data_IF_643331305952
#
_entry.id   IF_643331305952
#
_cell.length_a   1.000
_cell.length_b   1.000
_cell.length_c   1.000
_cell.angle_alpha   90.00
_cell.angle_beta   90.00
_cell.angle_gamma   90.00
#
_symmetry.space_group_name_H-M   'P 1'
#
loop_
_entity.id
_entity.type
_entity.pdbx_description
1 polymer ?
#
# COMPACT_ATOMS: atom_id res chain seq x y z
N UNK A 1 21.67 -1.08 10.88
CA UNK A 1 21.64 -0.09 12.33
C UNK A 1 19.85 -0.06 12.77
N UNK A 2 19.40 0.13 13.64
CA UNK A 2 18.22 0.72 14.21
C UNK A 2 17.89 1.58 13.45
N UNK A 3 16.62 1.61 12.94
CA UNK A 3 15.72 2.84 12.62
C UNK A 3 15.48 3.81 13.17
N UNK A 4 15.57 3.68 14.62
CA UNK A 4 15.57 4.83 15.74
C UNK A 4 16.61 6.08 15.80
N UNK A 5 17.58 5.76 15.30
CA UNK A 5 18.58 6.68 14.75
C UNK A 5 18.43 7.14 13.56
N UNK A 6 17.31 7.37 12.53
CA UNK A 6 17.70 7.79 11.08
C UNK A 6 17.01 9.31 11.16
N UNK A 7 17.14 10.80 10.98
CA UNK A 7 16.70 11.70 10.27
C UNK A 7 15.51 11.47 10.13
N UNK A 8 14.66 12.92 10.98
CA UNK A 8 13.36 13.06 10.06
C UNK A 8 13.85 13.68 8.44
N UNK A 9 13.46 13.31 7.59
CA UNK A 9 13.42 13.68 6.19
C UNK A 9 12.41 14.57 5.55
N UNK A 10 13.11 15.60 5.20
CA UNK A 10 11.90 16.96 4.10
C UNK A 10 10.88 16.02 3.79
N UNK A 11 11.30 15.05 2.52
CA UNK A 11 10.31 14.23 1.85
C UNK A 11 10.55 12.64 1.90
N UNK A 12 9.85 11.66 2.16
CA UNK A 12 10.31 10.10 1.88
C UNK A 12 9.48 9.63 0.57
N UNK A 13 10.22 9.11 0.21
CA UNK A 13 9.89 9.00 -1.57
C UNK A 13 9.83 6.93 -1.00
N UNK A 14 9.04 6.61 -1.70
CA UNK A 14 8.55 5.04 -1.50
C UNK A 14 8.41 4.48 -2.83
N UNK A 15 9.54 3.51 -3.02
CA UNK A 15 9.55 3.19 -3.80
C UNK A 15 9.30 1.63 -4.05
N UNK A 16 8.37 1.16 -5.05
CA UNK A 16 7.78 -0.26 -4.96
C UNK A 16 7.06 -0.81 -6.17
N UNK A 17 7.27 -1.88 -6.07
CA UNK A 17 5.98 -2.86 -7.23
C UNK A 17 5.06 -3.21 -6.81
N UNK A 18 4.12 -3.36 -8.02
CA UNK A 18 3.07 -4.02 -7.54
C UNK A 18 2.04 -3.58 -6.30
N UNK A 19 1.76 -4.78 -5.55
CA UNK A 19 1.39 -5.03 -3.84
C UNK A 19 1.74 -4.27 -2.98
N UNK A 20 2.77 -3.75 -3.11
CA UNK A 20 4.30 -3.43 -2.31
C UNK A 20 3.24 -2.32 -2.29
N UNK A 21 3.39 -1.67 -4.24
CA UNK A 21 3.44 0.28 -4.18
C UNK A 21 2.29 0.13 -3.99
N UNK A 22 1.24 -0.77 -3.64
CA UNK A 22 -0.28 -0.64 -3.39
C UNK A 22 -0.34 -0.27 -1.79
N UNK A 23 0.70 -0.35 -1.02
CA UNK A 23 0.77 -1.05 0.01
C UNK A 23 1.87 0.60 0.56
N UNK A 24 2.59 1.22 -0.25
CA UNK A 24 3.57 2.66 -0.33
C UNK A 24 2.16 3.44 -0.33
N UNK A 25 1.44 3.57 -1.35
CA UNK A 25 0.58 4.38 -1.65
C UNK A 25 -0.29 4.76 -0.45
N UNK A 26 -1.12 3.48 0.39
CA UNK A 26 -1.64 3.35 1.65
C UNK A 26 -0.95 4.60 2.63
N UNK A 27 0.04 3.88 2.99
CA UNK A 27 1.26 4.46 4.13
C UNK A 27 0.96 6.16 3.69
N UNK A 28 1.45 6.37 2.54
CA UNK A 28 1.35 8.10 1.93
C UNK A 28 0.42 8.51 2.78
N UNK A 29 -1.04 8.10 3.27
CA UNK A 29 -2.14 8.97 3.66
C UNK A 29 -1.76 8.81 5.21
N UNK A 30 -1.45 7.89 5.37
CA UNK A 30 -0.93 7.78 7.30
C UNK A 30 0.10 8.68 7.18
N UNK A 31 1.47 8.65 6.81
CA UNK A 31 2.57 9.36 7.02
C UNK A 31 2.32 11.09 6.52
N UNK A 32 1.24 11.45 5.85
CA UNK A 32 1.12 12.89 5.77
C UNK A 32 -0.45 13.04 6.54
N UNK A 33 -0.86 12.21 6.82
CA UNK A 33 -1.79 12.26 8.15
C UNK A 33 -0.95 12.76 9.64
N UNK A 34 -0.30 11.62 9.78
CA UNK A 34 -0.24 11.13 11.12
C UNK A 34 1.56 12.05 11.06
N UNK A 35 2.22 12.06 10.57
CA UNK A 35 3.49 13.04 10.75
C UNK A 35 3.70 14.42 9.99
N UNK A 36 2.75 14.56 8.98
CA UNK A 36 2.90 16.13 8.20
C UNK A 36 4.14 16.02 7.51
N UNK A 37 4.21 14.29 7.06
CA UNK A 37 5.78 13.98 6.27
C UNK A 37 4.76 14.21 4.44
N UNK A 38 5.80 15.08 3.76
CA UNK A 38 5.69 14.83 2.20
C UNK A 38 6.15 13.37 2.01
N UNK A 39 4.80 12.55 1.27
CA UNK A 39 5.46 11.14 0.70
C UNK A 39 5.06 11.24 -0.92
N UNK A 40 5.93 10.28 -1.49
CA UNK A 40 5.93 10.93 -2.78
C UNK A 40 5.77 8.72 -3.51
N UNK A 41 4.76 7.85 -3.90
CA UNK A 41 5.19 6.75 -3.94
C UNK A 41 5.21 6.66 -5.78
N UNK A 42 6.43 6.13 -5.71
CA UNK A 42 6.88 5.85 -7.34
C UNK A 42 7.31 4.02 -7.56
N UNK A 43 6.50 3.75 -8.74
CA UNK A 43 6.28 2.32 -9.34
C UNK A 43 8.52 2.57 -9.93
N UNK A 44 8.83 1.27 -9.18
CA UNK A 44 10.61 1.13 -9.11
C UNK A 44 10.88 0.71 -11.11
N UNK A 45 10.22 0.47 -11.40
CA UNK A 45 10.85 0.50 -12.68
C UNK A 45 10.48 1.97 -13.19
N UNK A 46 9.82 3.00 -13.03
CA UNK A 46 10.00 4.24 -13.77
C UNK A 46 10.63 4.99 -13.25
N UNK A 47 10.82 5.07 -11.76
CA UNK A 47 11.76 5.66 -11.18
C UNK A 47 13.21 5.50 -11.34
N UNK A 48 13.73 4.32 -11.94
CA UNK A 48 14.81 3.75 -12.43
C UNK A 48 15.41 4.35 -13.86
N UNK A 49 14.54 4.82 -14.74
CA UNK A 49 14.30 5.30 -16.04
C UNK A 49 14.14 6.39 -16.21
N UNK A 50 13.36 7.45 -15.31
CA UNK A 50 13.36 8.93 -15.24
C UNK A 50 14.48 9.39 -14.43
N UNK A 51 14.77 10.27 -15.35
CA UNK A 51 16.03 11.16 -14.60
C UNK A 51 15.22 12.10 -13.34
N UNK A 52 15.21 11.54 -12.16
CA UNK A 52 14.03 11.70 -10.84
C UNK A 52 15.37 13.14 -10.27
N UNK A 53 14.63 14.00 -9.56
CA UNK A 53 15.15 15.22 -9.07
C UNK A 53 15.16 14.15 -7.39
N UNK A 54 16.34 14.29 -6.89
CA UNK A 54 16.61 13.46 -5.62
C UNK A 54 17.33 14.89 -4.81
N UNK A 55 17.14 15.09 -3.44
CA UNK A 55 17.71 16.21 -2.52
C UNK A 55 18.03 15.06 -1.68
N UNK A 56 19.44 16.34 -1.59
CA UNK A 56 19.81 15.28 -0.46
C UNK A 56 19.39 15.39 1.32
N UNK A 57 18.50 15.93 1.77
CA UNK A 57 17.53 15.34 2.78
C UNK A 57 16.14 14.69 2.47
N UNK A 58 16.18 13.99 1.08
CA UNK A 58 15.09 13.00 0.76
C UNK A 58 15.82 11.57 1.35
N UNK A 59 14.87 11.05 1.85
CA UNK A 59 14.95 9.59 2.32
C UNK A 59 13.89 8.73 1.13
N UNK A 60 14.63 8.23 0.38
CA UNK A 60 13.98 6.59 0.06
C UNK A 60 14.01 5.61 0.35
N UNK A 61 12.54 4.68 1.05
CA UNK A 61 12.15 4.05 1.38
C UNK A 61 11.76 2.78 0.13
N UNK A 62 12.35 1.72 0.07
CA UNK A 62 12.38 0.68 -0.68
C UNK A 62 11.49 -0.50 -0.28
N UNK A 63 10.51 -0.67 -0.49
CA UNK A 63 9.38 -2.16 -0.40
C UNK A 63 9.16 -3.37 -1.16
N UNK A 64 9.88 -4.21 -0.76
CA UNK A 64 10.14 -5.53 -1.76
C UNK A 64 9.97 -6.85 -0.74
N UNK A 65 8.49 -7.80 -0.94
CA UNK A 65 8.86 -8.86 -0.50
C UNK A 65 10.22 -9.74 -0.28
N UNK A 66 10.49 -10.15 -1.76
CA UNK A 66 11.70 -10.95 -1.66
C UNK A 66 12.82 -10.46 -1.43
N UNK A 67 12.93 -9.16 -1.68
CA UNK A 67 13.84 -8.06 -1.60
C UNK A 67 15.51 -8.51 -3.10
N UNK A 68 14.45 -9.35 -3.61
CA UNK A 68 15.90 -9.59 -4.94
C UNK A 68 14.78 -8.24 -6.36
N UNK A 69 13.97 -7.78 -6.24
CA UNK A 69 13.24 -7.55 -7.31
C UNK A 69 14.81 -6.71 -8.00
N UNK A 70 14.87 -6.67 -9.03
CA UNK A 70 16.00 -5.92 -10.01
C UNK A 70 15.53 -4.31 -10.03
N UNK A 71 14.63 -4.23 -10.30
CA UNK A 71 14.52 -2.59 -10.22
C UNK A 71 14.47 -1.90 -9.10
N UNK A 72 13.83 -2.73 -8.03
CA UNK A 72 13.95 -1.74 -6.41
C UNK A 72 15.17 -1.95 -6.29
N UNK A 73 15.85 -2.88 -6.45
CA UNK A 73 17.10 -2.94 -6.41
C UNK A 73 18.01 -1.93 -6.64
N UNK A 74 18.15 -1.32 -8.17
CA UNK A 74 18.47 -0.36 -9.13
C UNK A 74 17.97 0.97 -8.45
N UNK A 75 16.77 0.83 -7.91
CA UNK A 75 16.18 2.41 -7.71
C UNK A 75 17.22 2.40 -6.25
N UNK A 76 17.38 1.60 -5.54
CA UNK A 76 17.92 1.86 -3.55
C UNK A 76 19.59 2.39 -4.63
N UNK A 77 19.94 1.58 -5.14
CA UNK A 77 21.58 1.92 -5.70
C UNK A 77 21.29 3.45 -6.32
N UNK A 78 20.54 4.00 -7.34
CA UNK A 78 20.47 5.24 -7.47
C UNK A 78 20.47 6.01 -6.61
N UNK A 79 19.29 5.95 -5.43
CA UNK A 79 18.86 7.06 -4.42
C UNK A 79 20.43 7.17 -3.54
N UNK A 80 21.08 6.00 -3.18
CA UNK A 80 22.26 6.15 -2.64
C UNK A 80 23.27 7.01 -3.46
N UNK A 81 23.55 6.65 -4.99
CA UNK A 81 24.63 7.55 -5.57
C UNK A 81 24.22 8.86 -5.51
N UNK A 82 22.95 9.47 -5.43
CA UNK A 82 22.39 10.66 -5.14
C UNK A 82 22.78 11.67 -3.40
N UNK A 83 23.23 10.43 -3.11
CA UNK A 83 23.59 10.53 -1.41
C UNK A 83 22.64 10.82 -0.15
N UNK A 84 21.07 10.07 -0.95
CA UNK A 84 19.90 10.01 -0.29
C UNK A 84 20.05 8.91 0.66
N UNK A 85 19.06 8.69 1.80
CA UNK A 85 19.58 7.65 3.11
C UNK A 85 18.49 6.44 2.27
N UNK A 86 18.63 5.28 2.10
CA UNK A 86 18.20 4.47 1.46
C UNK A 86 17.55 3.10 2.87
N UNK A 87 16.48 3.21 2.83
CA UNK A 87 15.61 2.35 3.78
C UNK A 87 14.87 1.60 3.21
N UNK A 88 15.56 -0.02 3.61
CA UNK A 88 14.67 -1.06 2.59
C UNK A 88 13.50 -1.76 3.37
N UNK A 89 12.13 -1.93 2.94
CA UNK A 89 11.25 -3.26 3.79
C UNK A 89 11.25 -4.29 3.04
N UNK A 90 11.22 -4.45 3.65
CA UNK A 90 11.56 -6.60 3.02
C UNK A 90 10.93 -7.75 3.98
N UNK A 91 10.62 -8.72 3.64
CA UNK A 91 10.31 -9.72 4.22
C UNK A 91 12.08 -10.39 4.21
N UNK A 92 12.47 -10.98 2.91
CA UNK A 92 13.14 -12.39 3.38
C UNK A 92 14.76 -11.67 3.77
N UNK A 93 15.09 -12.09 4.95
CA UNK A 93 16.60 -11.53 5.71
C UNK A 93 17.83 -11.89 4.83
N UNK A 94 18.60 -11.06 4.23
CA UNK A 94 19.77 -11.29 3.85
C UNK A 94 19.39 -11.50 2.33
N UNK A 95 18.38 -11.03 1.58
CA UNK A 95 18.03 -10.56 0.70
C UNK A 95 19.33 -9.57 -0.19
N UNK A 96 19.46 -9.16 -1.12
CA UNK A 96 19.99 -8.28 -1.89
C UNK A 96 19.93 -7.21 -1.46
N UNK A 97 18.46 -6.44 -1.45
CA UNK A 97 18.02 -5.12 -1.08
C UNK A 97 18.71 -4.82 0.53
N UNK A 98 17.98 -5.54 1.12
CA UNK A 98 18.35 -5.33 2.54
C UNK A 98 20.47 -5.22 2.97
N UNK A 99 21.13 -5.99 2.18
CA UNK A 99 22.28 -5.83 2.15
C UNK A 99 23.08 -4.67 1.87
N UNK A 100 22.52 -3.86 1.02
CA UNK A 100 22.42 -2.81 0.42
C UNK A 100 21.97 -1.69 0.66
N UNK A 101 21.15 -1.97 2.14
CA UNK A 101 20.22 -0.40 2.18
C UNK A 101 20.97 -0.23 3.62
N UNK A 102 20.98 1.49 3.63
CA UNK A 102 21.56 2.18 4.86
C UNK A 102 21.08 1.63 6.81
N UNK A 103 19.97 1.40 6.29
CA UNK A 103 18.64 0.95 7.33
C UNK A 103 17.51 -0.39 6.66
N UNK A 104 17.56 -1.35 7.66
CA UNK A 104 16.35 -2.33 7.10
C UNK A 104 15.17 -2.56 8.09
N UNK A 105 13.65 -2.58 7.58
CA UNK A 105 12.84 -3.24 8.49
C UNK A 105 12.56 -4.32 8.24
N UNK A 106 12.05 -5.25 8.86
CA UNK A 106 11.44 -7.33 7.97
C UNK A 106 10.16 -6.87 8.93
N UNK A 107 9.57 -7.47 7.85
CA UNK A 107 7.97 -7.34 8.00
C UNK A 107 7.23 -9.01 8.56
N UNK A 108 8.71 -10.01 8.51
CA UNK A 108 8.33 -11.41 9.36
C UNK A 108 7.18 -11.98 9.32
N UNK A 109 6.33 -11.44 7.79
CA UNK A 109 5.19 -12.41 7.52
C UNK A 109 5.91 -14.12 6.52
N UNK A 110 6.43 -14.33 7.38
CA UNK A 110 7.27 -15.94 6.74
C UNK A 110 7.01 -16.22 5.30
N UNK A 111 6.91 -17.20 4.99
CA UNK A 111 7.16 -17.60 3.52
C UNK A 111 5.84 -17.22 2.81
N UNK A 112 5.54 -16.40 2.10
CA UNK A 112 4.77 -15.94 0.74
C UNK A 112 4.83 -17.08 -0.32
N UNK A 113 3.85 -18.48 0.09
CA UNK A 113 3.88 -19.46 -1.08
C UNK A 113 3.06 -19.36 -2.36
N UNK A 114 1.98 -18.29 -2.40
CA UNK A 114 0.96 -18.37 -3.25
C UNK A 114 1.53 -17.27 -4.49
N UNK A 115 1.01 -16.97 -5.57
CA UNK A 115 1.39 -16.19 -6.24
C UNK A 115 0.91 -14.54 -6.43
N UNK A 116 -0.49 -15.13 -5.76
CA UNK A 116 -1.36 -13.15 -5.21
C UNK A 116 -1.37 -13.37 -3.78
N UNK A 117 -0.11 -12.20 -3.73
CA UNK A 117 0.30 -11.70 -2.28
C UNK A 117 -0.62 -11.38 -1.27
N UNK A 118 -1.04 -12.15 -0.01
CA UNK A 118 -2.05 -11.35 0.76
C UNK A 118 -1.29 -11.02 2.16
N UNK A 119 -0.39 -11.96 2.75
CA UNK A 119 -0.17 -11.76 4.38
C UNK A 119 1.32 -10.68 3.70
N UNK A 120 1.92 -10.70 2.88
CA UNK A 120 3.41 -9.99 2.81
C UNK A 120 2.91 -8.52 2.50
N UNK A 121 1.97 -8.38 1.82
CA UNK A 121 0.92 -7.49 1.66
C UNK A 121 0.57 -6.35 3.39
N UNK A 122 -0.59 -7.25 3.82
CA UNK A 122 -0.91 -6.87 4.89
C UNK A 122 -0.02 -6.05 5.95
N UNK A 123 1.47 -7.18 6.16
CA UNK A 123 2.54 -6.67 6.97
C UNK A 123 3.46 -5.84 6.59
N UNK A 124 3.56 -4.79 5.38
CA UNK A 124 4.25 -4.21 4.79
C UNK A 124 2.98 -2.85 5.62
N UNK A 125 1.80 -2.84 5.09
CA UNK A 125 0.79 -1.93 5.42
C UNK A 125 1.00 -1.47 7.20
N UNK A 126 1.43 -2.79 7.80
CA UNK A 126 1.24 -2.68 8.97
C UNK A 126 2.43 -2.20 9.60
N UNK A 127 3.57 -2.69 8.94
CA UNK A 127 4.91 -1.58 9.13
C UNK A 127 4.98 0.16 8.39
N UNK A 128 3.89 0.42 7.40
CA UNK A 128 4.01 1.84 6.86
C UNK A 128 2.90 2.49 8.13
N UNK A 129 2.04 1.61 8.66
CA UNK A 129 1.39 2.39 9.78
C UNK A 129 2.48 2.53 10.71
N UNK A 130 3.45 1.90 11.62
CA UNK A 130 4.57 1.99 12.56
C UNK A 130 5.63 2.82 12.18
N UNK A 131 5.47 2.97 10.97
CA UNK A 131 6.33 4.25 10.20
C UNK A 131 5.48 5.50 10.44
N UNK A 132 4.64 5.61 10.17
CA UNK A 132 3.89 7.06 10.11
C UNK A 132 3.39 7.57 11.83
N UNK A 133 3.52 6.35 12.51
CA UNK A 133 3.26 7.07 14.50
C UNK A 133 4.28 6.98 14.79
N UNK A 134 5.56 7.01 14.52
CA UNK A 134 6.85 6.91 14.95
C UNK A 134 7.47 8.26 14.72
N UNK A 135 6.90 8.96 13.26
CA UNK A 135 7.76 9.95 12.46
C UNK A 135 6.69 11.02 13.59
N UNK A 136 5.55 10.67 13.26
CA UNK A 136 4.12 11.45 13.92
C UNK A 136 4.67 11.78 15.41
N UNK A 137 5.36 10.94 15.83
CA UNK A 137 5.65 11.16 17.45
C UNK A 137 6.96 11.96 17.58
N UNK A 138 7.88 11.97 16.74
CA UNK A 138 9.22 12.17 16.70
C UNK A 138 9.30 13.65 16.39
N UNK A 139 8.05 13.95 15.65
CA UNK A 139 7.51 15.51 15.20
C UNK A 139 6.81 15.95 16.34
N UNK A 140 6.37 15.40 17.03
CA UNK A 140 5.34 16.16 18.20
C UNK A 140 3.76 16.45 17.88
N UNK A 141 3.60 15.70 16.60
CA UNK A 141 2.17 15.61 16.24
C UNK A 141 0.99 15.22 16.89
N UNK A 142 1.60 13.84 17.67
CA UNK A 142 0.53 12.64 17.93
C UNK A 142 0.72 12.91 19.26
N UNK A 143 -0.51 12.87 19.91
CA UNK A 143 -0.57 12.74 21.67
C UNK A 143 -0.07 11.34 21.88
N UNK A 144 -0.12 11.28 23.35
CA UNK A 144 -0.19 9.86 23.88
C UNK A 144 -1.44 9.04 23.27
N UNK A 145 -2.56 9.56 23.24
CA UNK A 145 -3.85 9.19 23.37
C UNK A 145 -3.79 8.67 22.19
N UNK A 146 -4.10 9.39 21.41
CA UNK A 146 -4.02 8.71 19.80
C UNK A 146 -2.81 7.37 19.28
N UNK A 147 -1.89 7.64 20.04
CA UNK A 147 -0.90 6.79 19.50
C UNK A 147 -0.96 5.28 20.69
N UNK A 148 -1.56 5.56 21.67
CA UNK A 148 -2.25 4.58 22.22
C UNK A 148 -3.59 4.11 21.89
N UNK A 149 -4.15 4.42 21.41
CA UNK A 149 -5.84 4.04 20.28
C UNK A 149 -4.91 3.50 19.20
N UNK A 150 -4.16 4.11 18.46
CA UNK A 150 -3.89 3.45 16.99
C UNK A 150 -2.78 1.83 17.35
N UNK A 151 -2.28 2.06 18.10
CA UNK A 151 -1.40 0.92 18.61
C UNK A 151 -2.35 -0.45 18.88
N UNK A 152 -3.09 0.20 20.10
CA UNK A 152 -4.01 -1.01 20.76
C UNK A 152 -4.98 -1.61 19.54
N UNK A 153 -5.59 -0.52 18.55
CA UNK A 153 -5.97 -1.44 17.07
C UNK A 153 -5.23 -2.09 16.29
N UNK A 154 -3.97 -1.89 15.85
CA UNK A 154 -3.36 -2.69 15.57
C UNK A 154 -3.00 -4.02 15.95
N UNK A 155 -2.76 -4.11 17.75
CA UNK A 155 -2.46 -5.65 18.03
C UNK A 155 -3.35 -5.83 18.25
N UNK A 156 -4.89 -5.60 18.33
CA UNK A 156 -6.57 -5.77 17.87
C UNK A 156 -6.87 -6.74 16.53
N UNK A 157 -5.76 -5.98 15.66
CA UNK A 157 -6.35 -6.44 14.08
C UNK A 157 -6.40 -7.98 13.60
N UNK A 158 -5.45 -8.54 14.27
CA UNK A 158 -5.42 -10.21 14.10
C UNK A 158 -6.99 -10.64 14.42
N UNK A 159 -7.43 -10.54 15.32
CA UNK A 159 -8.80 -11.03 16.14
C UNK A 159 -9.84 -10.52 15.52
N UNK A 160 -9.57 -9.14 15.07
CA UNK A 160 -10.85 -8.31 14.01
C UNK A 160 -11.05 -9.09 13.02
N UNK A 161 -9.57 -9.71 11.88
CA UNK A 161 -9.69 -10.52 10.82
C UNK A 161 -10.13 -11.81 11.24
N UNK A 162 -10.17 -12.36 11.94
CA UNK A 162 -10.21 -14.04 12.22
C UNK A 162 -11.91 -13.69 12.26
N UNK A 163 -12.56 -13.06 13.25
CA UNK A 163 -13.63 -12.53 13.40
C UNK A 163 -14.66 -12.67 11.94
N UNK A 164 -14.32 -11.96 11.31
CA UNK A 164 -14.62 -11.33 9.98
C UNK A 164 -14.84 -12.30 8.98
N UNK A 165 -13.42 -13.13 9.34
CA UNK A 165 -13.61 -14.26 7.83
C UNK A 165 -14.59 -15.22 7.50
N UNK A 166 -15.80 -15.91 8.44
CA UNK A 166 -16.29 -16.60 8.07
C UNK A 166 -17.28 -15.65 7.21
N UNK A 167 -17.82 -14.46 7.51
CA UNK A 167 -19.00 -13.58 6.80
C UNK A 167 -18.62 -13.47 6.03
N UNK A 168 -16.97 -13.11 5.20
CA UNK A 168 -16.73 -12.69 4.17
C UNK A 168 -16.85 -13.98 2.93
N UNK A 169 -16.45 -15.09 3.53
CA UNK A 169 -16.73 -15.63 2.81
C UNK A 169 -17.95 -16.81 2.43
N UNK A 170 -18.41 -16.71 3.64
CA UNK A 170 -20.05 -16.77 3.27
C UNK A 170 -20.94 -15.88 2.05
N UNK A 171 -20.41 -14.74 2.20
CA UNK A 171 -20.50 -13.68 0.96
C UNK A 171 -20.23 -13.76 -0.16
N UNK A 172 -18.96 -13.82 0.02
CA UNK A 172 -18.07 -14.44 -1.29
C UNK A 172 -18.20 -16.06 -2.10
N UNK A 173 -18.81 -16.97 -1.37
CA UNK A 173 -19.74 -17.69 -2.03
C UNK A 173 -20.52 -17.33 -3.04
N UNK A 174 -21.72 -16.95 -2.26
CA UNK A 174 -22.48 -16.02 -2.69
C UNK A 174 -22.66 -15.63 -3.52
N UNK A 175 -21.62 -14.48 -3.40
CA UNK A 175 -21.33 -13.62 -5.07
C UNK A 175 -20.53 -14.27 -6.24
N UNK A 176 -19.85 -15.07 -5.67
CA UNK A 176 -18.97 -15.81 -6.60
C UNK A 176 -19.95 -16.37 -8.08
N UNK A 177 -20.83 -17.05 -7.75
CA UNK A 177 -21.70 -17.84 -8.86
C UNK A 177 -22.20 -16.64 -10.00
N UNK A 178 -22.80 -15.56 -9.03
CA UNK A 178 -23.57 -14.60 -9.64
C UNK A 178 -22.85 -13.91 -10.87
N UNK A 179 -21.15 -13.97 -10.55
CA UNK A 179 -20.54 -13.02 -11.79
C UNK A 179 -19.40 -13.67 -12.40
N UNK A 180 -19.57 -15.21 -11.76
CA UNK A 180 -18.42 -16.24 -12.83
C UNK A 180 -18.56 -15.69 -14.12
N UNK A 181 -19.14 -15.32 -14.53
CA UNK A 181 -19.02 -15.38 -16.33
C UNK A 181 -18.85 -14.06 -16.82
N UNK A 182 -18.64 -12.83 -15.46
CA UNK A 182 -18.15 -11.69 -15.74
C UNK A 182 -16.99 -11.49 -16.86
N UNK A 183 -16.95 -10.53 -17.86
CA UNK A 183 -15.08 -10.59 -18.59
C UNK A 183 -14.66 -9.29 -17.88
N UNK A 184 -15.32 -8.42 -17.58
CA UNK A 184 -14.25 -7.20 -16.55
C UNK A 184 -15.03 -6.66 -15.05
N UNK A 185 -14.83 -6.14 -14.58
CA UNK A 185 -14.73 -5.59 -13.33
C UNK A 185 -13.88 -4.22 -13.13
N UNK A 186 -14.62 -3.52 -12.31
CA UNK A 186 -14.45 -2.38 -11.62
C UNK A 186 -14.19 -2.51 -10.12
N UNK A 187 -13.15 -1.80 -9.72
CA UNK A 187 -12.78 -1.58 -8.22
C UNK A 187 -12.55 -0.32 -7.78
N UNK A 188 -13.53 0.57 -7.20
CA UNK A 188 -13.62 2.21 -6.72
C UNK A 188 -13.12 2.17 -5.65
N UNK A 189 -12.39 2.82 -5.13
CA UNK A 189 -11.85 3.68 -3.81
C UNK A 189 -11.94 4.86 -3.52
N UNK A 190 -11.79 5.90 -2.43
CA UNK A 190 -11.44 7.17 -2.33
C UNK A 190 -10.46 7.45 -1.49
N UNK A 191 -9.54 8.37 -1.21
CA UNK A 191 -8.27 8.70 -0.23
C UNK A 191 -7.56 7.41 0.20
N UNK A 192 -7.55 6.32 0.93
CA UNK A 192 -6.93 5.68 1.61
C UNK A 192 -7.13 4.02 1.15
N UNK A 193 -8.69 4.06 0.58
CA UNK A 193 -9.14 2.84 -0.05
C UNK A 193 -9.04 2.57 -1.76
N UNK A 194 -8.65 3.86 -2.44
CA UNK A 194 -8.03 3.98 -3.59
C UNK A 194 -6.80 2.97 -3.83
N UNK A 195 -6.01 2.94 -3.12
CA UNK A 195 -4.91 2.01 -3.09
C UNK A 195 -5.24 0.14 -3.02
N UNK A 196 -6.06 0.11 -2.28
CA UNK A 196 -6.94 -0.92 -1.58
C UNK A 196 -7.79 -1.52 -3.09
N UNK A 197 -8.33 -0.47 -3.57
CA UNK A 197 -9.27 -0.65 -4.94
C UNK A 197 -8.08 -1.39 -6.33
N UNK A 198 -6.95 -0.27 -6.17
CA UNK A 198 -6.15 -1.31 -7.24
C UNK A 198 -5.55 -2.62 -7.09
N UNK A 199 -5.65 -3.02 -5.47
CA UNK A 199 -4.86 -4.14 -4.85
C UNK A 199 -6.08 -5.60 -5.46
N UNK A 200 -7.51 -5.25 -4.58
CA UNK A 200 -8.63 -5.89 -5.10
C UNK A 200 -8.54 -6.29 -6.80
N UNK A 201 -8.75 -5.30 -7.66
CA UNK A 201 -8.46 -5.38 -8.98
C UNK A 201 -7.34 -6.50 -9.36
N UNK A 202 -5.89 -5.75 -8.40
CA UNK A 202 -4.57 -7.08 -9.12
C UNK A 202 -5.12 -8.07 -8.59
N UNK A 203 -5.55 -8.69 -7.03
CA UNK A 203 -5.67 -9.83 -6.95
C UNK A 203 -7.12 -10.59 -8.20
N UNK A 204 -7.45 -9.91 -8.07
CA UNK A 204 -9.15 -10.60 -9.21
C UNK A 204 -8.19 -11.15 -10.50
N UNK A 205 -7.48 -10.16 -11.24
CA UNK A 205 -6.27 -10.62 -12.50
C UNK A 205 -5.19 -11.75 -12.02
N UNK A 206 -4.45 -11.72 -11.14
CA UNK A 206 -3.64 -12.71 -10.46
C UNK A 206 -4.74 -13.92 -10.74
N UNK A 207 -5.85 -14.51 -9.66
CA UNK A 207 -6.26 -15.68 -9.79
C UNK A 207 -7.55 -15.97 -10.41
N UNK A 208 -7.85 -15.16 -11.17
CA UNK A 208 -9.43 -15.55 -12.02
C UNK A 208 -8.97 -15.29 -13.60
N UNK A 209 -7.86 -14.44 -13.96
CA UNK A 209 -7.61 -14.11 -15.30
C UNK A 209 -8.85 -13.00 -15.70
N UNK A 210 -9.70 -12.86 -15.22
CA UNK A 210 -10.95 -11.80 -15.01
C UNK A 210 -10.09 -10.52 -15.59
N UNK A 211 -10.46 -9.48 -16.48
CA UNK A 211 -10.05 -7.87 -16.72
C UNK A 211 -10.61 -7.38 -15.13
N UNK A 212 -9.53 -6.74 -14.90
CA UNK A 212 -9.85 -5.64 -13.46
C UNK A 212 -9.27 -4.61 -13.38
N UNK A 213 -9.67 -3.43 -13.60
CA UNK A 213 -9.36 -1.86 -13.24
C UNK A 213 -9.68 -1.96 -11.74
N UNK A 214 -8.64 -0.51 -11.06
CA UNK A 214 -8.75 0.00 -9.80
C UNK A 214 -9.01 1.72 -10.50
N UNK A 215 -9.81 2.26 -10.02
CA UNK A 215 -10.38 3.56 -9.90
C UNK A 215 -10.49 4.16 -8.51
N UNK A 216 -9.82 5.83 -8.48
CA UNK A 216 -10.28 6.65 -7.82
C UNK A 216 -11.52 6.89 -7.90
N UNK A 217 -12.29 6.99 -7.05
CA UNK A 217 -13.87 6.98 -7.66
C UNK A 217 -14.27 8.55 -7.97
N UNK A 218 -13.74 9.52 -7.88
CA UNK A 218 -13.92 10.43 -8.63
C UNK A 218 -13.70 10.05 -9.98
N UNK A 219 -12.79 9.19 -10.11
CA UNK A 219 -12.88 9.24 -12.26
C UNK A 219 -13.19 9.01 -12.50
N UNK A 220 -14.71 8.10 -11.82
CA UNK A 220 -15.47 7.69 -12.78
C UNK A 220 -16.04 7.74 -14.05
N UNK A 221 -16.20 9.45 -13.48
CA UNK A 221 -16.86 10.40 -14.74
C UNK A 221 -16.40 10.95 -16.08
N UNK A 222 -14.88 11.03 -15.53
CA UNK A 222 -13.89 11.19 -16.55
C UNK A 222 -13.46 10.48 -17.97
N UNK A 223 -13.89 9.00 -17.95
CA UNK A 223 -13.86 8.71 -19.16
C UNK A 223 -14.30 6.77 -18.55
N UNK A 224 -13.99 6.25 -17.25
CA UNK A 224 -14.65 4.86 -17.19
C UNK A 224 -15.66 4.67 -17.09
N UNK A 225 -16.74 5.91 -16.98
CA UNK A 225 -18.57 5.49 -16.54
C UNK A 225 -18.91 5.19 -18.17
N UNK A 226 -18.03 5.37 -19.31
CA UNK A 226 -18.67 5.24 -20.16
C UNK A 226 -18.47 3.46 -20.42
N UNK A 227 -18.10 2.30 -19.75
CA UNK A 227 -18.02 1.23 -19.99
C UNK A 227 -18.88 0.34 -19.15
N UNK A 228 -19.63 1.14 -18.78
CA UNK A 228 -20.70 0.23 -17.45
C UNK A 228 -21.85 0.12 -18.68
N UNK A 229 -22.23 -1.12 -18.33
CA UNK A 229 -23.24 -2.27 -18.52
C UNK A 229 -23.27 -3.03 -17.49
N UNK A 230 -25.04 -3.86 -18.16
CA UNK A 230 -25.34 -4.30 -17.00
C UNK A 230 -24.70 -5.27 -16.25
N UNK A 231 -23.57 -6.21 -17.70
CA UNK A 231 -22.75 -7.00 -17.01
C UNK A 231 -21.40 -6.61 -16.71
N UNK A 232 -21.53 -5.54 -16.22
CA UNK A 232 -20.16 -5.18 -15.68
C UNK A 232 -20.25 -4.78 -14.61
N UNK A 233 -19.90 -5.47 -13.33
CA UNK A 233 -19.64 -5.48 -12.07
C UNK A 233 -18.85 -4.57 -11.74
N UNK A 234 -19.02 -4.22 -10.40
CA UNK A 234 -17.93 -2.56 -9.80
C UNK A 234 -18.00 -2.89 -8.56
N UNK A 235 -17.14 -3.45 -7.80
CA UNK A 235 -17.12 -3.03 -6.08
C UNK A 235 -15.89 -1.70 -5.77
N UNK A 236 -17.06 -1.32 -4.73
CA UNK A 236 -16.84 -0.07 -4.29
C UNK A 236 -16.38 -0.21 -2.82
N UNK A 237 -15.11 0.20 -2.53
CA UNK A 237 -14.38 0.46 -0.94
C UNK A 237 -15.32 1.73 -0.52
N UNK A 238 -16.08 1.41 0.13
CA UNK A 238 -16.28 2.91 0.87
C UNK A 238 -16.33 2.38 2.61
N UNK A 239 -15.74 2.87 3.58
CA UNK A 239 -15.22 3.24 4.20
C UNK A 239 -16.14 4.05 5.23
N UNK A 240 -16.92 3.97 6.38
CA UNK A 240 -17.39 4.55 7.60
C UNK A 240 -16.68 5.53 8.14
N UNK A 241 -16.15 6.44 7.20
CA UNK A 241 -15.21 7.31 7.60
C UNK A 241 -15.64 9.24 7.22
N UNK A 242 -14.79 10.18 7.24
CA UNK A 242 -15.49 11.29 6.55
C UNK A 242 -15.40 11.62 5.42
N UNK A 243 -15.32 10.41 4.46
CA UNK A 243 -15.17 10.13 2.82
C UNK A 243 -16.29 9.87 2.69
N UNK A 244 -17.17 9.02 3.55
CA UNK A 244 -18.16 8.18 3.14
C UNK A 244 -19.55 8.98 2.45
N UNK A 245 -19.95 10.12 2.95
CA UNK A 245 -20.87 10.87 2.24
C UNK A 245 -20.29 11.09 0.84
N UNK A 246 -19.24 11.53 0.34
CA UNK A 246 -18.60 11.76 -0.78
C UNK A 246 -18.84 10.36 -1.57
N UNK A 247 -18.34 9.27 -0.84
CA UNK A 247 -18.61 8.44 -2.08
C UNK A 247 -19.61 7.79 -2.46
N UNK A 248 -20.75 8.04 -1.60
CA UNK A 248 -22.50 7.52 -2.32
C UNK A 248 -23.04 8.82 -3.29
N UNK A 249 -22.50 9.63 -3.39
CA UNK A 249 -22.83 10.74 -4.10
C UNK A 249 -22.25 10.51 -5.34
N UNK A 250 -21.33 9.37 -5.67
CA UNK A 250 -21.03 9.07 -7.26
C UNK A 250 -21.94 7.82 -7.32
N UNK A 251 -22.40 7.29 -6.40
CA UNK A 251 -23.23 5.30 -6.76
C UNK A 251 -24.53 5.75 -7.20
N UNK A 252 -25.15 7.50 -6.78
CA UNK A 252 -26.35 7.70 -7.12
C UNK A 252 -26.87 7.86 -8.86
#
# INVERSE_FOLDING_TARGET
PEVGGLPVPSRLRIIAWGNSYHAGMWGQHLLENWARMPVVPEIASEFRYRNVILEPDDMVLVISQSGETADTLAALRLAKEKGCIAIALCNVVGSSIPREADAVIYTQAGPEISVASTKAMCSQMVIMALIALYYGQRKGLLDAKTRHEALAALHGLPKQIEDALPAMRETAQMLSPLYASAHSFFYLGRGHAFPLALEGALKLKEISYIHAEGYASGEMKHGPIALIEPEFPTFALAFNDALFPNCLLYTS
#
